data_IF_517104561571
#
_entry.id   IF_517104561571
#
_cell.length_a   1.000
_cell.length_b   1.000
_cell.length_c   1.000
_cell.angle_alpha   90.00
_cell.angle_beta   90.00
_cell.angle_gamma   90.00
#
_symmetry.space_group_name_H-M   'P 1'
#
loop_
_entity.id
_entity.type
_entity.pdbx_description
1 polymer ?
#
# COMPACT_ATOMS: atom_id res chain seq x y z
N UNK A 1 2.01 -26.85 -10.11
CA UNK A 1 2.16 -25.94 -9.18
C UNK A 1 0.97 -26.73 -8.33
N UNK A 2 1.05 -26.56 -7.25
CA UNK A 2 -0.30 -26.62 -6.17
C UNK A 2 -0.53 -25.41 -6.02
N UNK A 3 -2.14 -25.31 -6.32
CA UNK A 3 -2.48 -23.84 -5.85
C UNK A 3 -3.40 -23.64 -4.39
N UNK A 4 -3.41 -22.82 -3.56
CA UNK A 4 -4.01 -22.34 -2.97
C UNK A 4 -5.66 -22.49 -3.37
N UNK A 5 -6.02 -23.86 -2.29
CA UNK A 5 -7.62 -23.31 -2.71
C UNK A 5 -8.56 -23.58 -1.54
N UNK A 6 -9.42 -22.42 -0.87
CA UNK A 6 -9.68 -22.40 0.42
C UNK A 6 -11.18 -23.58 0.69
N UNK A 7 -12.03 -23.95 1.69
CA UNK A 7 -12.67 -24.99 1.76
C UNK A 7 -14.48 -24.35 0.67
N UNK A 8 -14.52 -22.98 0.02
CA UNK A 8 -15.51 -22.64 -1.03
C UNK A 8 -14.92 -22.77 -2.35
N UNK A 9 -13.77 -23.58 -2.77
CA UNK A 9 -12.99 -23.84 -4.23
C UNK A 9 -12.89 -22.64 -4.62
N UNK A 10 -12.37 -21.58 -3.83
CA UNK A 10 -11.65 -20.59 -4.36
C UNK A 10 -10.47 -20.29 -4.30
N UNK A 11 -9.65 -19.82 -5.76
CA UNK A 11 -8.16 -19.87 -5.76
C UNK A 11 -7.82 -18.64 -5.09
N UNK A 12 -6.77 -18.43 -4.21
CA UNK A 12 -6.23 -17.49 -3.47
C UNK A 12 -5.00 -16.81 -4.61
N UNK A 13 -5.42 -15.66 -5.46
CA UNK A 13 -3.94 -15.25 -6.29
C UNK A 13 -3.55 -13.83 -5.71
N UNK A 14 -4.25 -13.77 -4.53
CA UNK A 14 -3.88 -12.17 -4.06
C UNK A 14 -3.89 -12.35 -2.96
N UNK A 15 -2.44 -11.35 -2.50
CA UNK A 15 -2.23 -10.74 -1.32
C UNK A 15 -2.17 -9.47 -0.94
N UNK A 16 -2.94 -8.75 0.20
CA UNK A 16 -2.77 -7.59 0.94
C UNK A 16 -1.92 -7.48 1.82
N UNK A 17 -0.59 -6.67 1.75
CA UNK A 17 0.46 -6.63 2.74
C UNK A 17 0.20 -4.71 3.24
N UNK A 18 -0.13 -4.93 4.50
CA UNK A 18 -0.02 -3.83 5.26
C UNK A 18 1.14 -3.69 5.57
N UNK A 19 2.01 -2.77 4.94
CA UNK A 19 3.23 -1.95 5.34
C UNK A 19 3.45 -1.49 6.78
N UNK A 20 2.28 -0.69 7.23
CA UNK A 20 2.62 0.35 8.69
C UNK A 20 1.51 0.16 8.69
N UNK A 21 0.77 0.65 10.27
CA UNK A 21 -0.24 1.06 10.54
C UNK A 21 -0.24 3.14 10.98
N UNK A 22 0.98 3.06 10.32
CA UNK A 22 1.12 4.77 10.41
C UNK A 22 -0.23 5.35 8.99
N UNK A 23 -0.48 6.62 9.51
CA UNK A 23 -1.19 7.33 8.24
C UNK A 23 -0.81 8.68 8.94
N UNK A 24 -0.83 9.57 7.81
CA UNK A 24 -0.66 10.60 7.57
C UNK A 24 -1.86 11.82 7.85
N UNK A 25 -3.84 11.11 7.32
CA UNK A 25 -4.52 11.54 7.86
C UNK A 25 -5.29 10.64 8.98
N UNK A 26 -6.29 11.30 9.28
CA UNK A 26 -7.35 10.87 10.47
C UNK A 26 -8.57 10.75 9.91
N UNK A 27 -9.26 10.03 8.98
CA UNK A 27 -10.20 10.27 8.05
C UNK A 27 -11.36 10.15 9.13
N UNK A 28 -12.72 10.74 9.03
CA UNK A 28 -13.67 10.03 10.02
C UNK A 28 -14.09 8.85 10.04
N UNK A 29 -14.00 8.32 8.62
CA UNK A 29 -14.77 6.72 8.92
C UNK A 29 -13.78 5.87 8.79
N UNK A 30 -12.87 6.28 8.61
CA UNK A 30 -11.41 4.82 9.18
C UNK A 30 -10.95 5.20 10.15
N UNK A 31 -10.59 6.08 10.99
CA UNK A 31 -9.77 6.25 12.69
C UNK A 31 -10.68 7.29 13.30
N UNK A 32 -10.60 7.26 14.19
CA UNK A 32 -11.46 8.03 15.48
C UNK A 32 -10.17 8.98 15.51
N UNK A 33 -10.78 10.34 15.80
CA UNK A 33 -9.93 11.40 15.98
C UNK A 33 -8.59 11.28 16.99
N UNK A 34 -8.71 10.77 18.23
CA UNK A 34 -7.73 10.37 19.25
C UNK A 34 -7.28 8.88 18.97
N UNK A 35 -6.88 8.26 17.85
CA UNK A 35 -6.76 7.53 17.78
C UNK A 35 -4.96 7.64 17.56
N UNK A 36 -4.42 6.67 18.51
CA UNK A 36 -2.75 7.06 18.99
C UNK A 36 -2.21 5.28 17.83
N UNK A 37 -1.39 5.77 17.16
CA UNK A 37 -0.59 4.54 16.51
C UNK A 37 0.50 4.18 17.78
N UNK A 38 -0.12 3.40 18.39
CA UNK A 38 1.45 2.99 19.12
C UNK A 38 2.51 1.62 18.31
N UNK A 39 2.12 0.87 17.36
CA UNK A 39 2.90 0.14 16.88
C UNK A 39 4.13 0.44 16.78
N UNK A 40 5.29 -0.19 16.88
CA UNK A 40 6.87 -0.27 16.85
C UNK A 40 7.08 -0.65 15.90
N UNK A 41 8.73 -0.67 15.59
CA UNK A 41 9.34 -1.51 14.03
C UNK A 41 9.51 -2.47 14.95
N UNK A 42 9.80 -2.97 16.23
CA UNK A 42 9.99 -4.44 16.02
C UNK A 42 8.44 -4.95 16.02
N UNK A 43 7.46 -4.65 16.21
CA UNK A 43 5.79 -5.44 15.79
C UNK A 43 5.67 -5.01 14.53
N UNK A 44 5.89 -4.77 13.38
CA UNK A 44 5.90 -4.98 11.92
C UNK A 44 6.84 -5.85 11.32
N UNK A 45 6.65 -6.54 10.71
CA UNK A 45 7.44 -7.20 9.69
C UNK A 45 8.78 -6.83 9.00
N UNK A 46 9.94 -7.13 8.87
CA UNK A 46 10.71 -6.52 7.99
C UNK A 46 10.39 -6.50 6.09
N UNK A 47 10.76 -5.93 5.29
CA UNK A 47 10.61 -6.01 4.22
C UNK A 47 11.18 -7.24 3.82
N UNK A 48 12.53 -8.02 4.07
CA UNK A 48 12.95 -8.89 4.03
C UNK A 48 12.02 -10.11 4.44
N UNK A 49 11.32 -10.03 5.45
CA UNK A 49 10.39 -11.34 5.90
C UNK A 49 9.06 -11.31 4.97
N UNK A 50 8.53 -9.79 4.91
CA UNK A 50 7.56 -9.82 3.76
C UNK A 50 7.69 -10.29 2.09
N UNK A 51 8.82 -9.99 1.74
CA UNK A 51 9.21 -10.65 0.40
C UNK A 51 9.66 -12.28 0.68
N UNK A 52 10.12 -12.54 1.56
CA UNK A 52 10.21 -14.43 2.29
C UNK A 52 8.59 -14.97 1.90
N UNK A 53 7.52 -14.10 2.61
CA UNK A 53 6.23 -14.81 2.24
C UNK A 53 5.64 -14.09 1.42
N UNK A 54 6.01 -13.61 0.58
CA UNK A 54 4.94 -13.70 -0.31
C UNK A 54 5.88 -14.58 -1.77
N UNK A 55 7.07 -14.46 -1.90
CA UNK A 55 7.84 -15.51 -2.88
C UNK A 55 6.93 -16.80 -2.30
N UNK A 56 6.80 -17.25 -1.03
CA UNK A 56 6.54 -18.55 -0.96
C UNK A 56 4.75 -18.91 -1.33
N UNK A 57 4.45 -17.54 -1.37
CA UNK A 57 3.03 -17.96 -1.78
C UNK A 57 2.82 -17.89 -3.12
N UNK A 58 3.59 -16.95 -3.56
CA UNK A 58 4.10 -17.10 -5.07
C UNK A 58 3.67 -18.66 -6.00
N UNK A 59 4.44 -19.51 -4.85
CA UNK A 59 5.12 -20.74 -5.31
C UNK A 59 3.54 -21.27 -5.32
N UNK A 60 2.46 -21.18 -4.81
CA UNK A 60 0.89 -21.78 -4.03
C UNK A 60 0.22 -20.79 -5.05
N UNK A 61 0.91 -19.94 -6.30
CA UNK A 61 -0.44 -19.50 -7.34
C UNK A 61 -0.59 -18.12 -7.27
N UNK A 62 -0.12 -17.29 -6.11
CA UNK A 62 -0.19 -15.92 -5.95
C UNK A 62 0.41 -15.21 -7.38
N UNK A 63 -0.48 -14.51 -7.94
CA UNK A 63 0.72 -13.36 -8.90
C UNK A 63 0.56 -11.93 -8.52
N UNK A 64 -0.68 -11.56 -7.54
CA UNK A 64 -0.73 -10.36 -6.89
C UNK A 64 -0.52 -9.89 -5.68
N UNK A 65 -0.33 -8.60 -5.80
CA UNK A 65 -0.01 -8.25 -4.20
C UNK A 65 0.07 -6.82 -3.84
N UNK A 66 -1.19 -6.42 -3.38
CA UNK A 66 -1.08 -5.17 -2.94
C UNK A 66 -0.79 -4.74 -1.97
N UNK A 67 0.28 -3.25 -2.16
CA UNK A 67 0.87 -2.69 -0.59
C UNK A 67 -0.22 -1.48 -0.57
N UNK A 68 -0.58 -1.91 0.98
CA UNK A 68 -1.61 -1.22 2.02
C UNK A 68 -0.41 -0.58 2.68
N UNK A 69 -1.74 0.23 3.71
CA UNK A 69 -1.51 0.18 5.45
C UNK A 69 -2.40 1.16 6.36
N UNK A 70 -1.90 1.82 6.93
CA UNK A 70 -2.25 3.09 6.94
C UNK A 70 -2.22 3.80 5.70
N UNK A 71 -0.78 4.54 5.08
CA UNK A 71 -0.12 5.31 4.36
C UNK A 71 1.20 4.52 4.12
N UNK A 72 1.09 3.25 3.46
CA UNK A 72 2.12 2.82 2.91
C UNK A 72 3.41 3.85 2.41
N UNK A 73 3.39 4.87 2.28
CA UNK A 73 4.37 5.94 1.80
C UNK A 73 4.82 6.52 2.80
N UNK A 74 4.11 6.04 3.86
CA UNK A 74 4.80 6.85 5.33
C UNK A 74 5.74 6.07 5.65
N UNK A 75 5.89 4.82 5.60
CA UNK A 75 7.07 3.57 5.84
C UNK A 75 8.47 4.06 4.78
N UNK A 76 9.21 4.12 6.09
CA UNK A 76 10.76 4.26 5.00
C UNK A 76 11.34 3.67 4.26
N UNK A 77 11.70 3.56 3.11
CA UNK A 77 12.30 3.10 1.81
C UNK A 77 11.54 2.02 1.22
N UNK A 78 10.32 2.73 0.87
CA UNK A 78 9.31 1.11 0.45
C UNK A 78 9.63 0.90 -0.99
N UNK A 79 10.48 2.11 -1.36
CA UNK A 79 11.08 1.51 -3.02
C UNK A 79 11.85 0.18 -3.01
N UNK A 80 12.75 -0.09 -1.82
CA UNK A 80 13.21 -1.13 -1.35
C UNK A 80 12.59 -2.63 -1.37
N UNK A 81 11.37 -2.40 -0.31
CA UNK A 81 10.27 -3.19 -0.80
C UNK A 81 9.76 -3.75 -2.12
N UNK A 82 9.34 -2.72 -2.97
CA UNK A 82 9.09 -2.58 -4.27
C UNK A 82 9.63 -3.70 -5.27
N UNK A 83 11.17 -3.12 -4.95
CA UNK A 83 12.28 -3.86 -5.64
C UNK A 83 11.92 -5.57 -5.47
N UNK A 84 12.02 -5.92 -4.25
CA UNK A 84 12.01 -6.93 -4.16
C UNK A 84 11.12 -7.96 -4.16
N UNK A 85 9.61 -7.18 -4.39
CA UNK A 85 8.56 -7.99 -4.82
C UNK A 85 8.73 -7.98 -6.23
N UNK A 86 9.46 -7.16 -7.32
CA UNK A 86 9.48 -7.02 -8.34
C UNK A 86 10.68 -7.73 -8.96
N UNK A 87 11.36 -8.52 -8.25
CA UNK A 87 12.35 -9.32 -8.33
C UNK A 87 11.84 -11.08 -8.40
N UNK A 88 10.39 -11.36 -7.80
CA UNK A 88 9.63 -12.31 -7.89
C UNK A 88 9.19 -12.58 -9.21
N UNK A 89 9.42 -13.26 -9.75
CA UNK A 89 9.39 -13.50 -11.49
C UNK A 89 7.46 -14.60 -11.56
N UNK A 90 7.22 -14.90 -10.43
CA UNK A 90 5.48 -15.19 -10.18
C UNK A 90 4.76 -13.62 -10.10
N UNK A 91 5.29 -13.16 -9.39
CA UNK A 91 4.33 -10.92 -9.10
C UNK A 91 4.58 -10.27 -10.26
N UNK A 92 3.25 -9.94 -10.92
CA UNK A 92 3.22 -9.60 -12.24
C UNK A 92 2.04 -8.28 -11.97
N UNK A 93 1.83 -8.35 -11.35
CA UNK A 93 0.76 -7.41 -10.66
C UNK A 93 0.80 -6.72 -8.90
N UNK A 94 1.38 -5.72 -8.78
CA UNK A 94 1.93 -4.95 -7.78
C UNK A 94 1.07 -3.45 -7.50
N UNK A 95 -0.04 -3.70 -7.26
CA UNK A 95 -0.70 -2.27 -7.01
C UNK A 95 0.21 -1.43 -5.27
N UNK A 96 -0.54 -0.20 -4.98
CA UNK A 96 -0.55 0.38 -4.30
C UNK A 96 -1.41 1.58 -4.07
N UNK A 97 -1.92 1.32 -2.66
CA UNK A 97 -3.18 1.51 -2.27
C UNK A 97 -2.61 2.94 -1.42
N UNK A 98 -2.79 4.31 -1.62
CA UNK A 98 -2.05 5.61 -1.33
C UNK A 98 -3.01 6.70 -1.35
N UNK A 99 -3.29 7.55 0.09
CA UNK A 99 -3.96 9.10 -0.23
C UNK A 99 -3.04 9.96 -1.83
N UNK A 100 -2.11 9.88 -1.67
CA UNK A 100 -1.09 10.52 -2.97
C UNK A 100 -0.13 11.19 -2.28
N UNK A 101 -0.70 11.72 -1.27
CA UNK A 101 -0.04 13.30 -0.73
C UNK A 101 1.58 12.80 -0.61
N UNK A 102 2.28 11.94 -0.52
CA UNK A 102 3.41 11.44 -0.69
C UNK A 102 3.95 11.21 -1.74
N UNK A 103 3.02 10.85 -3.18
CA UNK A 103 2.97 10.11 -4.25
C UNK A 103 4.23 11.26 -5.08
N UNK A 104 3.91 12.37 -5.58
CA UNK A 104 4.64 12.91 -6.37
C UNK A 104 6.53 12.91 -6.00
N UNK A 105 7.03 13.16 -5.42
CA UNK A 105 8.83 12.73 -5.30
C UNK A 105 9.17 11.47 -5.63
N UNK A 106 8.13 10.37 -5.37
CA UNK A 106 8.42 9.08 -5.72
C UNK A 106 8.06 7.88 -6.77
N UNK A 107 6.70 8.95 -7.15
CA UNK A 107 6.36 7.74 -8.54
C UNK A 107 7.06 6.99 -9.63
N UNK A 108 8.06 8.15 -9.78
CA UNK A 108 8.99 7.19 -11.03
C UNK A 108 9.32 6.66 -10.65
N UNK A 109 10.12 6.51 -9.35
CA UNK A 109 11.04 5.30 -8.69
C UNK A 109 9.96 4.39 -8.61
N UNK A 110 8.80 4.60 -8.10
CA UNK A 110 8.28 3.16 -7.27
C UNK A 110 7.33 2.57 -8.99
N UNK A 111 7.48 2.94 -9.95
CA UNK A 111 7.10 2.86 -11.01
C UNK A 111 8.47 1.73 -11.55
N UNK A 112 9.53 2.17 -11.40
CA UNK A 112 10.77 1.70 -11.56
C UNK A 112 11.00 0.44 -11.07
N UNK A 113 10.50 0.58 -9.66
CA UNK A 113 11.04 -0.30 -8.48
C UNK A 113 9.77 -1.48 -9.21
N UNK A 114 8.65 -1.66 -10.09
CA UNK A 114 7.87 -2.50 -10.10
C UNK A 114 6.56 -2.39 -9.91
N UNK A 115 5.78 -1.64 -8.83
CA UNK A 115 5.06 -0.77 -8.62
C UNK A 115 4.07 -0.51 -10.22
N UNK A 116 3.19 -1.33 -10.26
CA UNK A 116 2.48 -1.12 -12.08
C UNK A 116 1.05 -0.14 -12.06
N UNK A 117 0.53 -0.46 -10.62
CA UNK A 117 -0.93 0.50 -10.67
C UNK A 117 -0.89 0.82 -9.53
N UNK A 118 -1.77 2.48 -9.03
CA UNK A 118 -1.74 2.75 -7.93
C UNK A 118 -3.34 3.24 -7.85
N UNK A 119 -3.90 2.85 -6.59
CA UNK A 119 -5.17 3.03 -6.27
C UNK A 119 -5.27 4.47 -5.08
N UNK A 120 -5.78 5.53 -5.83
CA UNK A 120 -5.45 6.46 -4.94
C UNK A 120 -6.67 6.56 -4.21
N UNK A 121 -6.36 7.18 -3.11
CA UNK A 121 -7.64 7.68 -2.07
C UNK A 121 -8.05 9.16 -2.16
N UNK A 122 -9.48 9.74 -2.57
CA UNK A 122 -9.69 10.84 -2.84
C UNK A 122 -11.35 11.12 -1.97
N UNK A 123 -11.85 11.61 -1.52
CA UNK A 123 -13.03 11.25 -1.08
C UNK A 123 -14.11 12.40 -1.31
N UNK A 124 -13.49 13.76 -2.21
CA UNK A 124 -13.92 14.86 -2.48
C UNK A 124 -12.75 15.77 -2.95
N UNK A 125 -13.57 16.19 -4.79
CA UNK A 125 -12.62 17.13 -5.30
C UNK A 125 -12.86 18.25 -4.36
N UNK A 126 -13.70 18.90 -3.45
CA UNK A 126 -13.87 20.15 -2.92
C UNK A 126 -12.86 20.27 -1.52
N UNK A 127 -12.11 21.17 -1.61
CA UNK A 127 -10.87 21.04 -0.75
C UNK A 127 -11.53 21.47 0.69
N UNK A 128 -12.58 22.36 1.01
CA UNK A 128 -12.99 22.21 1.87
C UNK A 128 -13.61 20.91 2.80
N UNK A 129 -14.53 20.25 1.43
CA UNK A 129 -14.91 18.53 2.31
C UNK A 129 -13.77 17.62 2.33
N UNK A 130 -12.74 17.65 1.55
CA UNK A 130 -11.76 16.51 1.67
C UNK A 130 -11.17 16.91 2.97
N UNK A 131 -10.49 18.20 3.29
CA UNK A 131 -9.93 18.74 4.29
C UNK A 131 -10.94 17.89 5.77
N UNK A 132 -11.79 18.44 5.76
CA UNK A 132 -13.44 18.46 6.91
C UNK A 132 -12.66 15.96 6.94
N UNK A 133 -13.55 15.74 5.66
CA UNK A 133 -12.76 14.46 6.04
C UNK A 133 -12.15 13.53 6.42
N UNK A 134 -10.84 14.35 5.94
CA UNK A 134 -9.59 13.45 6.15
C UNK A 134 -8.71 14.19 7.58
N UNK A 135 -9.37 15.29 8.12
CA UNK A 135 -9.00 16.16 9.22
C UNK A 135 -8.02 16.59 8.78
N UNK A 136 -7.61 17.72 7.96
CA UNK A 136 -6.44 18.10 7.68
C UNK A 136 -5.80 17.88 6.54
N UNK A 137 -6.14 16.97 5.90
CA UNK A 137 -5.53 16.95 4.29
C UNK A 137 -5.75 18.09 3.34
N UNK A 138 -4.76 17.76 2.09
CA UNK A 138 -4.41 18.77 1.32
C UNK A 138 -4.73 18.25 0.24
N UNK A 139 -5.87 18.58 -0.59
CA UNK A 139 -5.96 17.83 -1.56
C UNK A 139 -4.82 18.59 -2.69
N UNK A 140 -4.34 19.71 -2.96
CA UNK A 140 -3.65 20.07 -3.98
C UNK A 140 -2.86 18.79 -3.88
N UNK A 141 -1.78 18.81 -3.02
CA UNK A 141 -0.62 17.94 -2.81
C UNK A 141 -1.25 16.39 -3.30
N UNK A 142 -2.61 15.82 -2.72
CA UNK A 142 -3.09 14.48 -3.84
C UNK A 142 -3.22 14.69 -4.99
N UNK A 143 -3.82 15.83 -5.68
CA UNK A 143 -3.40 15.66 -7.30
C UNK A 143 -1.90 16.42 -7.86
N UNK A 144 -0.83 16.44 -7.05
CA UNK A 144 0.06 16.61 -7.63
C UNK A 144 0.69 15.21 -7.61
N UNK A 145 0.52 14.81 -6.47
CA UNK A 145 0.93 13.36 -6.66
C UNK A 145 0.17 12.36 -7.37
N UNK A 146 -1.33 12.56 -8.10
CA UNK A 146 -2.18 11.90 -9.44
C UNK A 146 -0.97 12.36 -10.68
N UNK A 147 -0.67 13.41 -11.15
CA UNK A 147 0.05 14.17 -11.80
C UNK A 147 0.99 13.83 -12.57
N UNK A 148 1.96 13.14 -11.22
CA UNK A 148 3.19 12.87 -11.22
C UNK A 148 3.86 11.33 -12.06
#
# INVERSE_FOLDING_TARGET
MKQLIDPFNRNITYLRVSVTDHCNYRCHYCRDEDHITDTTRNEILSYEEIAKIVRLFSELGVTKVRLTGGEPLLRKDILSLALMLGEIPAINDIPISTNAHLLAPIASQLKSAGINRANISIDSLDKERFNQITRGGDLDKVIQGIDA
#
